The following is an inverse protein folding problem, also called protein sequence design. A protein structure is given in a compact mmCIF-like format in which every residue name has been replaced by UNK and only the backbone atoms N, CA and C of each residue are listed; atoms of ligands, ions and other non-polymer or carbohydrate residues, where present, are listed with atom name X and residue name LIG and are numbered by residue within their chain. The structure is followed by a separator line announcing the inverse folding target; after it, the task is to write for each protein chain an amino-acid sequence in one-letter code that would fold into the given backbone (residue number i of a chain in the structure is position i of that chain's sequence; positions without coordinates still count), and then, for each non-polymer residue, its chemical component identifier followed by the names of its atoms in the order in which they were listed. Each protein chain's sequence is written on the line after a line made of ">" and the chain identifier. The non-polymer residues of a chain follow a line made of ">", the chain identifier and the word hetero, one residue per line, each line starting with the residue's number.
data_IF_035697915888
#
_entry.id   IF_035697915888
#
_cell.length_a   1.000
_cell.length_b   1.000
_cell.length_c   1.000
_cell.angle_alpha   90.00
_cell.angle_beta   90.00
_cell.angle_gamma   90.00
#
_symmetry.space_group_name_H-M   'P 1'
#
loop_
_entity.id
_entity.type
_entity.pdbx_description
1 polymer ?
#
# COMPACT_ATOMS: atom_id res chain seq x y z
N UNK A 1 -10.90 6.41 -10.76
CA UNK A 1 -11.07 4.58 -10.79
C UNK A 1 -12.36 4.28 -10.69
N UNK A 2 -13.39 3.39 -11.21
CA UNK A 2 -14.88 3.51 -10.81
C UNK A 2 -14.69 2.12 -9.72
N UNK A 3 -16.22 1.74 -9.63
CA UNK A 3 -16.00 0.28 -8.20
C UNK A 3 -15.62 -0.28 -9.09
N UNK A 4 -16.32 -0.88 -10.30
CA UNK A 4 -16.08 -2.31 -10.79
C UNK A 4 -14.65 -2.58 -11.24
N UNK A 5 -13.57 -1.16 -11.61
CA UNK A 5 -11.95 -1.69 -11.48
C UNK A 5 -11.67 -1.71 -10.66
N UNK A 6 -11.80 -1.37 -9.43
CA UNK A 6 -11.48 -1.32 -8.09
C UNK A 6 -11.78 -2.76 -7.87
N UNK A 7 -12.62 -3.13 -7.82
CA UNK A 7 -13.36 -4.56 -7.53
C UNK A 7 -12.62 -5.80 -8.58
N UNK A 8 -12.30 -5.77 -9.19
CA UNK A 8 -11.68 -6.82 -10.58
C UNK A 8 -10.26 -6.61 -10.16
N UNK A 9 -9.46 -5.36 -9.86
CA UNK A 9 -8.05 -5.45 -9.39
C UNK A 9 -8.38 -6.13 -7.97
N UNK A 10 -8.82 -6.12 -7.08
CA UNK A 10 -8.72 -6.50 -5.96
C UNK A 10 -9.07 -8.58 -6.15
N UNK A 11 -9.81 -8.91 -7.17
CA UNK A 11 -10.08 -10.15 -7.42
C UNK A 11 -8.40 -10.77 -7.73
N UNK A 12 -8.04 -10.13 -9.24
CA UNK A 12 -6.76 -10.31 -9.90
C UNK A 12 -5.73 -10.32 -8.91
N UNK A 13 -5.75 -9.59 -7.78
CA UNK A 13 -4.34 -9.29 -6.65
C UNK A 13 -4.89 -10.69 -5.61
N UNK A 14 -5.68 -10.70 -5.39
CA UNK A 14 -6.00 -12.17 -4.56
C UNK A 14 -5.68 -13.29 -5.37
N UNK A 15 -6.33 -13.36 -6.75
CA UNK A 15 -5.96 -14.83 -7.36
C UNK A 15 -4.26 -14.94 -7.36
N UNK A 16 -3.64 -13.85 -7.81
CA UNK A 16 -2.24 -13.51 -8.09
C UNK A 16 -1.53 -14.38 -6.24
N UNK A 17 -2.31 -13.84 -5.60
CA UNK A 17 -1.41 -13.75 -4.13
C UNK A 17 -1.60 -15.28 -3.65
N UNK A 18 -2.67 -15.97 -4.22
CA UNK A 18 -2.64 -17.33 -3.74
C UNK A 18 -1.70 -17.98 -4.08
N UNK A 19 -1.39 -17.80 -5.62
CA UNK A 19 -0.20 -18.48 -6.46
C UNK A 19 0.74 -18.92 -5.91
N UNK A 20 1.60 -17.35 -6.22
CA UNK A 20 2.69 -16.89 -5.59
C UNK A 20 2.94 -16.80 -4.40
N UNK A 21 1.95 -16.92 -3.14
CA UNK A 21 2.51 -16.65 -1.78
C UNK A 21 2.09 -17.86 -0.88
N UNK A 22 1.82 -19.28 -2.03
CA UNK A 22 1.67 -20.58 -1.37
C UNK A 22 3.07 -20.84 -1.34
N UNK A 23 3.57 -20.78 -0.14
CA UNK A 23 4.60 -21.56 0.47
C UNK A 23 5.18 -23.55 -0.54
N UNK A 24 4.13 -23.58 -0.99
CA UNK A 24 4.76 -25.02 -1.79
C UNK A 24 4.60 -24.82 -2.97
N UNK A 25 4.77 -24.07 -3.71
CA UNK A 25 4.55 -23.35 -4.73
C UNK A 25 6.27 -22.81 -5.49
N UNK A 26 6.34 -23.76 -6.45
CA UNK A 26 7.67 -23.38 -6.99
C UNK A 26 8.14 -21.71 -7.22
N UNK A 27 6.97 -21.16 -7.14
CA UNK A 27 7.49 -19.47 -7.68
C UNK A 27 7.08 -19.21 -6.72
N UNK A 28 7.19 -19.24 -5.37
CA UNK A 28 6.82 -18.49 -3.74
C UNK A 28 7.76 -17.38 -3.63
N UNK A 29 7.07 -16.48 -2.95
CA UNK A 29 7.57 -15.10 -2.92
C UNK A 29 7.26 -14.92 -1.01
N UNK A 30 8.26 -14.21 -0.52
CA UNK A 30 7.51 -13.19 0.99
C UNK A 30 7.26 -12.25 0.29
N UNK A 31 5.96 -11.46 -0.07
CA UNK A 31 5.51 -10.64 -0.17
C UNK A 31 5.59 -9.60 0.71
N UNK A 32 5.79 -9.69 1.82
CA UNK A 32 5.83 -8.61 3.14
C UNK A 32 7.15 -8.08 2.69
N UNK A 33 8.23 -9.06 3.07
CA UNK A 33 9.66 -9.07 3.07
C UNK A 33 9.99 -8.54 1.47
N UNK A 34 9.66 -8.48 0.66
CA UNK A 34 10.11 -7.66 -0.94
C UNK A 34 9.10 -6.66 -0.76
N UNK A 35 8.09 -6.56 -0.53
CA UNK A 35 7.84 -5.17 -0.62
C UNK A 35 8.19 -4.17 0.06
N UNK A 36 8.64 -4.56 1.57
CA UNK A 36 9.55 -3.42 2.19
C UNK A 36 10.90 -3.28 1.79
N UNK A 37 10.95 -4.33 0.93
CA UNK A 37 12.98 -3.91 0.05
C UNK A 37 12.24 -3.13 -1.06
N UNK A 38 11.23 -3.34 -1.47
CA UNK A 38 11.10 -3.00 -2.72
C UNK A 38 10.67 -1.26 -2.71
N UNK A 39 9.90 -0.97 -1.37
CA UNK A 39 9.59 0.66 -0.62
C UNK A 39 10.71 1.03 -0.33
N UNK A 40 11.86 0.65 0.46
CA UNK A 40 13.28 1.20 0.81
C UNK A 40 13.98 1.58 -0.59
N UNK A 41 13.90 0.78 -1.73
CA UNK A 41 14.41 1.03 -2.87
C UNK A 41 14.33 2.35 -3.62
N UNK A 42 12.76 1.89 -3.92
CA UNK A 42 12.19 3.10 -4.23
C UNK A 42 12.54 4.68 -3.19
N UNK A 43 12.34 4.36 -2.21
CA UNK A 43 12.50 5.57 -1.73
C UNK A 43 13.84 6.12 -1.21
N UNK A 44 15.10 5.44 -1.57
CA UNK A 44 16.39 5.47 -1.73
C UNK A 44 16.66 6.12 -3.05
N UNK A 45 16.06 5.63 -4.43
CA UNK A 45 15.82 6.43 -5.32
C UNK A 45 14.85 7.65 -5.67
N UNK A 46 14.03 8.12 -4.91
CA UNK A 46 13.15 9.19 -5.04
C UNK A 46 13.51 10.38 -4.14
N UNK A 47 13.14 11.21 -4.24
CA UNK A 47 13.45 12.47 -3.58
C UNK A 47 11.84 12.98 -2.53
N UNK A 48 11.62 11.16 -1.85
CA UNK A 48 10.49 10.96 -0.92
C UNK A 48 10.98 11.29 0.68
N UNK A 49 10.58 12.56 1.63
CA UNK A 49 10.90 12.83 3.05
C UNK A 49 10.67 11.86 3.81
N UNK A 50 11.44 11.80 4.95
CA UNK A 50 11.81 10.63 5.95
C UNK A 50 10.38 10.60 6.59
N UNK A 51 9.76 11.91 6.86
CA UNK A 51 8.06 11.46 7.22
C UNK A 51 7.17 10.79 6.00
N UNK A 52 7.11 11.31 4.77
CA UNK A 52 6.41 10.62 4.09
C UNK A 52 6.23 9.02 4.06
N UNK A 53 7.63 8.49 4.18
CA UNK A 53 8.01 7.01 4.36
C UNK A 53 7.37 6.83 5.68
N UNK A 54 8.08 7.68 6.69
CA UNK A 54 7.83 6.74 7.79
C UNK A 54 5.90 6.54 8.15
N UNK A 55 5.10 7.78 7.24
CA UNK A 55 3.90 7.80 7.47
C UNK A 55 3.22 6.23 6.09
N UNK A 56 4.33 5.96 5.41
CA UNK A 56 3.93 4.70 4.47
C UNK A 56 4.28 3.55 5.07
N UNK A 57 5.29 3.15 5.85
CA UNK A 57 5.64 2.28 6.91
C UNK A 57 4.34 1.99 7.73
N UNK A 58 4.14 2.81 8.59
CA UNK A 58 2.97 2.94 9.83
C UNK A 58 1.84 2.59 8.74
N UNK A 59 1.05 2.92 7.46
CA UNK A 59 0.46 2.59 6.40
C UNK A 59 0.38 1.18 6.24
N UNK A 60 1.34 0.25 6.05
CA UNK A 60 1.26 -1.03 5.91
C UNK A 60 0.71 -1.52 7.57
N UNK A 61 0.36 -1.28 8.55
CA UNK A 61 -0.55 -1.95 9.23
C UNK A 61 -2.04 -1.79 9.15
N UNK A 62 -2.54 -1.32 7.68
CA UNK A 62 -3.31 -0.93 7.18
C UNK A 62 -3.77 -1.80 5.85
N UNK A 63 -2.81 -2.50 5.41
CA UNK A 63 -2.29 -2.91 4.33
C UNK A 63 -2.83 -4.64 3.93
N UNK A 64 -4.17 -4.95 3.50
CA UNK A 64 -4.56 -5.89 3.02
C UNK A 64 -3.79 -7.05 2.05
N UNK A 65 -2.68 -7.74 2.54
CA UNK A 65 -1.66 -8.46 1.35
C UNK A 65 -2.62 -9.13 0.30
N UNK A 66 -3.93 -9.25 0.59
CA UNK A 66 -4.18 -10.83 -0.48
C UNK A 66 -4.87 -9.67 -1.39
N UNK A 67 -5.63 -8.58 -1.48
CA UNK A 67 -5.75 -7.28 -2.70
C UNK A 67 -4.94 -6.39 -2.28
N UNK A 68 -3.52 -6.27 -2.16
CA UNK A 68 -2.40 -5.27 -2.38
C UNK A 68 -3.84 -3.47 -2.00
N UNK A 69 -4.47 -3.56 -1.54
CA UNK A 69 -5.20 -1.96 -0.91
C UNK A 69 -5.20 -1.60 0.27
N UNK A 70 -4.83 -0.28 0.85
CA UNK A 70 -4.52 0.39 2.17
C UNK A 70 -5.70 0.80 2.59
N UNK A 71 -6.58 0.04 3.93
CA UNK A 71 -7.59 0.54 4.16
C UNK A 71 -7.92 1.33 5.40
N UNK A 72 -7.55 2.86 5.55
CA UNK A 72 -7.60 3.57 6.53
C UNK A 72 -9.08 4.34 7.33
N UNK A 73 -9.72 3.84 8.00
CA UNK A 73 -10.76 4.11 9.02
C UNK A 73 -10.88 6.17 8.59
N UNK A 74 -10.13 6.29 9.73
CA UNK A 74 -9.80 7.82 9.81
C UNK A 74 -8.65 8.11 10.51
N UNK A 75 -8.11 9.49 10.12
CA UNK A 75 -6.42 9.79 10.99
C UNK A 75 -6.74 9.42 12.27
N UNK A 76 -7.84 9.34 13.23
CA UNK A 76 -7.39 8.82 14.39
C UNK A 76 -7.47 7.90 14.82
N UNK A 77 -8.09 6.81 13.81
CA UNK A 77 -8.20 5.49 14.10
C UNK A 77 -6.31 5.65 13.65
N UNK A 78 -5.69 5.83 12.55
CA UNK A 78 -4.62 5.76 12.31
C UNK A 78 -3.09 6.13 13.17
N UNK A 79 -3.47 7.30 13.78
CA UNK A 79 -2.75 7.51 14.96
C UNK A 79 -2.95 6.89 15.90
N UNK A 80 -4.28 6.16 16.66
CA UNK A 80 -4.15 5.49 17.81
C UNK A 80 -3.53 4.29 17.56
N UNK A 81 -3.47 3.54 16.08
CA UNK A 81 -2.88 2.42 15.77
C UNK A 81 -1.45 2.32 15.96
N UNK A 82 -1.27 3.37 15.46
CA UNK A 82 0.26 3.60 14.76
C UNK A 82 1.19 4.38 15.67
N UNK A 83 0.62 4.92 16.88
CA UNK A 83 1.55 6.19 17.57
C UNK A 83 1.89 7.52 16.81
N UNK A 84 1.74 7.56 15.39
CA UNK A 84 2.32 8.40 14.62
C UNK A 84 1.15 10.08 15.22
N UNK A 85 2.48 10.98 15.80
CA UNK A 85 2.52 12.25 16.40
C UNK A 85 1.88 13.46 15.07
N UNK A 86 1.17 13.44 14.56
CA UNK A 86 1.20 14.58 12.87
C UNK A 86 -0.11 14.59 12.91
N UNK A 87 -0.60 16.52 12.73
CA UNK A 87 -1.56 16.86 12.44
C UNK A 87 -2.49 16.20 11.28
N UNK A 88 -3.62 16.73 11.23
CA UNK A 88 -4.36 15.91 10.02
C UNK A 88 -4.09 16.67 8.76
N UNK A 89 -3.10 17.90 8.82
CA UNK A 89 -2.61 18.59 7.32
C UNK A 89 -1.54 17.79 7.10
N UNK A 90 -0.23 17.91 8.04
CA UNK A 90 0.40 16.96 7.67
C UNK A 90 0.36 15.45 7.25
N UNK A 91 -0.36 14.94 7.87
CA UNK A 91 -1.06 13.65 7.06
C UNK A 91 -1.43 13.88 5.85
N UNK A 92 -2.17 14.37 5.25
CA UNK A 92 -2.84 14.58 4.71
C UNK A 92 -1.75 15.08 3.18
N UNK A 93 -1.28 16.33 3.51
CA UNK A 93 0.48 16.05 2.62
C UNK A 93 1.33 15.08 2.72
N UNK A 94 1.61 14.01 3.68
CA UNK A 94 2.06 12.87 3.68
C UNK A 94 1.78 11.96 2.60
N UNK A 95 0.52 11.91 2.81
CA UNK A 95 -0.32 10.75 1.59
C UNK A 95 -0.41 11.58 0.39
N UNK A 96 -0.48 12.61 0.46
CA UNK A 96 -0.48 13.34 -1.23
C UNK A 96 0.54 13.06 -1.88
N UNK A 97 1.95 13.42 -0.87
CA UNK A 97 3.49 13.57 -1.36
C UNK A 97 3.57 11.74 -2.08
N UNK A 98 3.01 10.76 -1.14
CA UNK A 98 3.13 9.42 -1.29
C UNK A 98 2.41 8.83 -2.71
N UNK A 99 1.09 9.62 -3.20
CA UNK A 99 0.20 9.54 -4.17
C UNK A 99 1.01 10.07 -5.69
N UNK A 100 1.60 11.26 -5.26
CA UNK A 100 2.53 11.74 -6.46
C UNK A 100 3.77 11.21 -6.62
N UNK A 101 4.46 10.42 -5.72
CA UNK A 101 5.62 9.33 -5.82
C UNK A 101 5.22 8.18 -6.71
N UNK A 102 3.92 8.21 -6.49
CA UNK A 102 3.53 6.53 -7.06
C UNK A 102 3.77 5.55 -5.87
N UNK A 103 3.76 5.45 -5.03
CA UNK A 103 3.71 4.70 -4.02
C UNK A 103 2.17 4.02 -3.91
N UNK A 104 1.47 4.73 -3.33
CA UNK A 104 -0.35 4.78 -3.60
C UNK A 104 -0.76 5.49 -4.36
N UNK A 105 -2.15 4.99 -4.63
CA UNK A 105 -2.99 5.57 -5.51
C UNK A 105 -4.76 5.71 -4.90
N UNK A 106 -4.50 7.03 -4.64
CA UNK A 106 -6.47 6.89 -3.65
C UNK A 106 -7.58 6.39 -5.13
N UNK A 107 -8.41 5.51 -4.37
CA UNK A 107 -9.37 4.83 -5.14
C UNK A 107 -10.92 5.23 -4.82
N UNK A 108 -10.92 5.14 -3.34
CA UNK A 108 -12.40 5.27 -2.64
C UNK A 108 -13.00 6.79 -3.15
N UNK A 109 -14.41 6.65 -2.91
CA UNK A 109 -15.18 8.24 -2.71
C UNK A 109 -14.13 9.34 -1.83
N UNK A 110 -15.01 10.53 -1.84
CA UNK A 110 -14.11 11.81 -1.73
C UNK A 110 -13.86 11.29 0.24
N UNK A 111 -14.80 10.47 0.72
CA UNK A 111 -14.52 10.77 2.05
C UNK A 111 -13.76 9.47 3.17
N UNK A 112 -13.29 7.89 1.81
CA UNK A 112 -13.06 6.46 2.18
C UNK A 112 -11.21 6.90 1.61
N UNK A 113 -10.52 6.57 2.91
CA UNK A 113 -9.29 6.48 2.70
C UNK A 113 -8.59 5.33 2.28
N UNK A 114 -9.27 5.21 1.55
CA UNK A 114 -9.03 3.35 0.49
C UNK A 114 -7.68 3.91 -0.94
N UNK A 115 -6.61 3.07 -0.61
CA UNK A 115 -5.37 3.20 -1.49
C UNK A 115 -5.60 1.95 -2.27
N UNK A 116 -4.84 2.09 -3.38
CA UNK A 116 -4.28 0.94 -4.04
C UNK A 116 -2.74 1.18 -3.80
N UNK A 117 -1.93 -0.08 -3.31
CA UNK A 117 -0.70 0.06 -3.10
C UNK A 117 0.12 -0.78 -4.18
N UNK A 118 0.73 0.17 -5.02
CA UNK A 118 1.54 -0.18 -6.07
C UNK A 118 2.29 -1.00 -6.41
N UNK A 119 3.04 -0.91 -5.30
CA UNK A 119 4.16 -2.13 -5.10
C UNK A 119 3.83 -3.42 -5.07
N UNK A 120 3.37 -3.88 -4.09
CA UNK A 120 2.77 -5.12 -3.77
C UNK A 120 2.16 -5.83 -4.78
N UNK A 121 0.99 -4.83 -5.74
CA UNK A 121 0.69 -5.19 -6.95
C UNK A 121 1.34 -5.68 -7.97
N UNK A 122 2.74 -4.97 -8.62
CA UNK A 122 3.77 -5.14 -9.23
C UNK A 122 4.38 -6.26 -8.84
N UNK A 123 5.09 -6.40 -7.46
CA UNK A 123 5.20 -7.77 -7.34
C UNK A 123 4.95 -8.78 -7.80
N UNK A 124 3.55 -8.78 -7.05
CA UNK A 124 2.41 -9.99 -7.19
C UNK A 124 2.40 -9.98 -8.84
N UNK A 125 2.71 -9.26 -9.78
CA UNK A 125 2.32 -9.54 -11.39
C UNK A 125 3.86 -9.88 -11.83
N UNK A 126 5.12 -9.73 -11.51
CA UNK A 126 6.19 -9.72 -11.87
C UNK A 126 6.68 -11.54 -11.36
N UNK A 127 5.35 -12.02 -10.50
CA UNK A 127 6.56 -13.37 -10.03
C UNK A 127 5.39 -14.54 -10.26
N UNK A 128 3.94 -14.09 -11.51
CA UNK A 128 3.65 -15.32 -11.92
C UNK A 128 3.91 -15.40 -13.56
#
# INVERSE_FOLDING_TARGET
>A
MNNNEIENIKIQSKNMYKEVCDPTSLIYINLEESTLKSVVNKFLDSKTSKTDLNVLINLLEFWDKETSFIYVESFDLFRLKTGVILTNGNLSRAIKSLEEKGYIMKVGTHNKLEYLFKIPLQLLKENL
#
